data_IF_961031977987
#
_entry.id   IF_961031977987
#
_cell.length_a   1.000
_cell.length_b   1.000
_cell.length_c   1.000
_cell.angle_alpha   90.00
_cell.angle_beta   90.00
_cell.angle_gamma   90.00
#
_symmetry.space_group_name_H-M   'P 1'
#
loop_
_entity.id
_entity.type
_entity.pdbx_description
1 polymer ?
#
# COMPACT_ATOMS: atom_id res chain seq x y z
N UNK A 1 6.99 -2.98 -4.60
CA UNK A 1 6.31 -1.40 -4.54
C UNK A 1 7.17 -0.83 -5.61
N UNK A 2 6.80 -0.10 -6.86
CA UNK A 2 7.33 1.27 -7.24
C UNK A 2 7.43 2.44 -6.23
N UNK A 3 8.64 2.39 -6.75
CA UNK A 3 9.85 3.85 -5.99
C UNK A 3 8.62 4.88 -5.32
N UNK A 4 8.16 5.66 -6.65
CA UNK A 4 7.09 6.67 -6.56
C UNK A 4 6.02 6.60 -5.73
N UNK A 5 5.28 5.33 -5.63
CA UNK A 5 3.82 5.21 -4.71
C UNK A 5 5.30 5.07 -3.71
N UNK A 6 5.69 4.58 -3.10
CA UNK A 6 6.52 4.19 -1.84
C UNK A 6 7.00 5.34 -1.29
N UNK A 7 7.26 6.11 -1.65
CA UNK A 7 7.50 7.52 -0.95
C UNK A 7 6.96 8.47 -0.89
N UNK A 8 5.70 8.80 -1.41
CA UNK A 8 4.73 9.08 -1.73
C UNK A 8 3.77 9.22 -0.43
N UNK A 9 3.62 7.55 -0.15
CA UNK A 9 2.86 6.82 1.38
C UNK A 9 4.08 7.19 2.25
N UNK A 10 5.50 6.91 2.29
CA UNK A 10 6.05 6.73 3.93
C UNK A 10 7.37 7.66 3.94
N UNK A 11 6.77 8.77 3.10
CA UNK A 11 7.38 10.02 3.41
C UNK A 11 6.60 10.58 3.47
N UNK A 12 5.16 10.38 3.52
CA UNK A 12 3.65 11.12 4.04
C UNK A 12 3.97 12.36 3.10
N UNK A 13 4.20 12.54 1.71
CA UNK A 13 3.42 13.66 1.05
C UNK A 13 2.48 13.71 0.47
N UNK A 14 1.43 12.06 0.71
CA UNK A 14 0.22 12.51 0.75
C UNK A 14 -0.70 13.31 1.51
N UNK A 15 0.06 13.73 2.52
CA UNK A 15 -0.44 14.62 3.70
C UNK A 15 -0.92 16.19 3.11
N UNK A 16 0.13 16.04 2.25
CA UNK A 16 0.06 17.96 1.58
C UNK A 16 -0.29 18.28 0.07
N UNK A 17 -1.25 16.71 -0.01
CA UNK A 17 -1.65 16.83 -1.64
C UNK A 17 -2.44 18.07 -1.46
N UNK A 18 -2.31 18.79 -3.13
CA UNK A 18 -3.51 19.60 -2.90
C UNK A 18 -4.36 18.89 -4.76
N UNK A 19 -3.69 18.56 -5.12
CA UNK A 19 -4.14 18.27 -6.98
C UNK A 19 -5.19 16.52 -6.65
N UNK A 20 -6.06 17.01 -7.29
CA UNK A 20 -7.63 15.86 -7.04
C UNK A 20 -7.45 15.07 -7.97
N UNK A 21 -8.09 13.86 -8.24
CA UNK A 21 -8.30 12.98 -8.93
C UNK A 21 -9.50 13.37 -10.02
N UNK A 22 -10.12 14.27 -9.18
CA UNK A 22 -11.80 14.93 -9.97
C UNK A 22 -11.11 16.02 -11.20
N UNK A 23 -10.35 16.56 -10.72
CA UNK A 23 -9.83 17.57 -11.42
C UNK A 23 -8.98 17.21 -13.04
N UNK A 24 -8.44 16.14 -12.92
CA UNK A 24 -8.33 15.08 -14.18
C UNK A 24 -8.68 14.25 -14.58
N UNK A 25 -10.12 14.13 -14.32
CA UNK A 25 -11.56 13.32 -15.04
C UNK A 25 -11.56 14.03 -16.23
N UNK A 26 -11.86 13.55 -17.23
CA UNK A 26 -12.22 14.20 -18.58
C UNK A 26 -13.71 14.10 -18.15
N UNK A 27 -14.35 15.87 -18.66
CA UNK A 27 -15.69 15.92 -18.19
C UNK A 27 -17.06 15.17 -19.08
N UNK A 28 -16.67 13.97 -20.24
CA UNK A 28 -17.43 13.05 -19.71
C UNK A 28 -17.33 11.44 -19.27
N UNK A 29 -16.76 11.56 -17.85
CA UNK A 29 -16.80 10.66 -16.75
C UNK A 29 -17.25 10.76 -16.16
N UNK A 30 -17.74 10.07 -15.25
CA UNK A 30 -18.84 9.83 -14.00
C UNK A 30 -18.01 10.00 -12.95
N UNK A 31 -17.93 11.31 -12.81
CA UNK A 31 -17.14 11.68 -11.39
C UNK A 31 -17.45 10.71 -10.03
N UNK A 32 -18.55 10.29 -10.03
CA UNK A 32 -19.26 9.69 -8.98
C UNK A 32 -18.72 8.46 -8.37
N UNK A 33 -17.76 7.54 -9.36
CA UNK A 33 -17.18 6.53 -9.71
C UNK A 33 -15.82 6.39 -9.31
N UNK A 34 -15.34 8.20 -9.33
CA UNK A 34 -14.11 8.27 -9.20
C UNK A 34 -13.29 9.04 -8.03
N UNK A 35 -14.13 9.08 -6.37
CA UNK A 35 -13.81 9.81 -5.40
C UNK A 35 -12.63 8.79 -4.58
N UNK A 36 -12.13 9.94 -3.49
CA UNK A 36 -11.09 9.94 -3.08
C UNK A 36 -9.71 10.29 -3.31
N UNK A 37 -9.05 10.15 -2.38
CA UNK A 37 -7.51 10.76 -2.44
C UNK A 37 -7.03 10.16 -3.40
N UNK A 38 -5.68 10.61 -4.04
CA UNK A 38 -4.82 10.03 -5.15
C UNK A 38 -3.89 9.12 -4.51
N UNK A 39 -3.74 8.70 -3.21
CA UNK A 39 -3.40 7.80 -2.26
C UNK A 39 -4.39 6.13 -2.36
N UNK A 40 -5.84 6.89 -2.44
CA UNK A 40 -6.79 5.82 -2.48
C UNK A 40 -6.83 4.97 -3.79
N UNK A 41 -6.47 5.65 -4.89
CA UNK A 41 -6.06 4.96 -6.11
C UNK A 41 -4.72 4.04 -6.21
N UNK A 42 -3.90 4.48 -5.63
CA UNK A 42 -2.82 3.51 -5.35
C UNK A 42 -2.96 2.46 -4.66
N UNK A 43 -4.09 2.47 -3.21
CA UNK A 43 -4.22 1.99 -2.43
C UNK A 43 -5.18 0.25 -3.18
N UNK A 44 -5.99 0.77 -4.00
CA UNK A 44 -6.68 0.16 -4.79
C UNK A 44 -6.28 -0.63 -5.79
N UNK A 45 -5.87 0.38 -6.47
CA UNK A 45 -4.41 -1.03 -7.40
C UNK A 45 -3.93 -1.82 -7.03
N UNK A 46 -3.58 -1.90 -5.64
CA UNK A 46 -1.88 -2.62 -4.94
C UNK A 46 -3.30 -3.77 -4.48
N UNK A 47 -4.08 -3.16 -3.92
CA UNK A 47 -5.14 -4.75 -3.45
C UNK A 47 -5.96 -5.28 -4.39
N UNK A 48 -6.08 -5.14 -5.84
CA UNK A 48 -6.17 -5.61 -6.94
C UNK A 48 -5.44 -6.44 -8.14
N UNK A 49 -4.00 -6.47 -7.08
CA UNK A 49 -2.78 -6.95 -7.81
C UNK A 49 -2.17 -5.84 -9.48
N UNK A 50 -2.77 -4.85 -9.48
CA UNK A 50 -1.85 -3.76 -10.45
C UNK A 50 -0.60 -3.17 -10.13
N UNK A 51 -0.45 -3.06 -8.90
CA UNK A 51 0.87 -2.21 -8.33
C UNK A 51 1.53 -3.50 -7.41
N UNK A 52 2.61 -3.50 -6.78
CA UNK A 52 3.19 -3.78 -5.97
C UNK A 52 3.17 -3.64 -4.64
N UNK A 53 2.99 -4.06 -3.75
CA UNK A 53 3.08 -3.75 -2.23
C UNK A 53 4.26 -3.36 -1.64
N UNK A 54 4.76 -2.62 -0.80
CA UNK A 54 5.97 -2.52 0.54
C UNK A 54 5.97 -1.48 1.81
N UNK A 55 5.52 -2.27 2.75
CA UNK A 55 4.96 -3.41 3.47
C UNK A 55 4.30 -3.74 2.80
N UNK A 56 3.80 -5.25 2.85
CA UNK A 56 2.86 -5.67 1.48
C UNK A 56 1.48 -6.04 2.94
N UNK A 57 1.80 -6.28 3.65
CA UNK A 57 0.45 -6.75 4.83
C UNK A 57 0.56 -6.24 5.77
N UNK A 58 -0.52 -5.79 6.59
CA UNK A 58 -0.49 -5.51 7.74
C UNK A 58 0.00 -5.87 9.25
N UNK A 59 0.24 -7.62 8.82
CA UNK A 59 1.19 -8.59 10.46
C UNK A 59 2.37 -8.81 9.81
N UNK A 60 3.15 -9.74 10.16
CA UNK A 60 4.24 -9.85 9.94
C UNK A 60 4.26 -11.50 9.13
N UNK A 61 4.62 -11.27 7.87
CA UNK A 61 4.27 -12.58 6.32
C UNK A 61 4.81 -13.77 7.55
N UNK A 62 6.02 -14.07 7.82
CA UNK A 62 6.08 -14.96 8.24
C UNK A 62 5.68 -15.74 9.67
N UNK A 63 4.64 -14.77 10.34
CA UNK A 63 3.70 -15.91 10.88
C UNK A 63 2.61 -16.54 10.96
N UNK A 64 2.28 -16.12 9.61
CA UNK A 64 0.86 -16.41 8.15
C UNK A 64 1.35 -17.88 8.40
N UNK A 65 1.99 -18.60 7.89
CA UNK A 65 1.78 -20.17 8.01
C UNK A 65 1.57 -21.30 9.07
N UNK A 66 2.19 -20.32 10.41
CA UNK A 66 1.86 -21.05 11.67
C UNK A 66 0.01 -20.74 12.06
N UNK A 67 -0.15 -19.38 11.68
CA UNK A 67 -1.63 -19.25 11.77
C UNK A 67 -2.37 -20.18 10.54
N UNK A 68 -2.11 -20.26 10.14
CA UNK A 68 -2.82 -21.27 8.60
C UNK A 68 -3.17 -22.56 9.52
N UNK A 69 -2.13 -23.13 9.43
CA UNK A 69 -1.81 -24.58 9.91
C UNK A 69 -2.64 -24.58 11.29
N UNK A 70 -2.54 -23.76 12.25
CA UNK A 70 -3.64 -23.69 13.66
C UNK A 70 -5.32 -23.82 13.09
N UNK A 71 -5.60 -23.46 12.40
CA UNK A 71 -6.56 -22.86 11.41
C UNK A 71 -7.12 -24.27 10.46
N UNK A 72 -6.25 -25.22 10.49
CA UNK A 72 -6.05 -26.64 9.35
C UNK A 72 -6.33 -25.87 8.08
N UNK A 73 -5.93 -25.20 7.62
CA UNK A 73 -5.70 -24.61 5.99
C UNK A 73 -4.46 -24.64 5.55
N UNK A 74 -4.37 -24.45 4.29
CA UNK A 74 -2.92 -24.13 3.99
C UNK A 74 -2.79 -22.40 3.35
N UNK A 75 -1.45 -21.89 3.61
CA UNK A 75 -1.35 -20.88 4.21
C UNK A 75 -2.31 -19.70 3.07
N UNK A 76 -2.35 -20.12 1.79
CA UNK A 76 -2.67 -19.69 0.70
C UNK A 76 -4.00 -19.23 0.96
N UNK A 77 -5.51 -19.72 0.84
CA UNK A 77 -6.62 -19.93 1.22
C UNK A 77 -7.09 -19.26 2.78
N UNK A 78 -5.73 -19.53 3.71
CA UNK A 78 -6.00 -18.68 4.80
C UNK A 78 -5.68 -17.25 4.45
N UNK A 79 -4.72 -16.66 3.54
CA UNK A 79 -4.53 -15.56 3.32
C UNK A 79 -5.65 -14.74 2.81
N UNK A 80 -6.09 -15.41 1.73
CA UNK A 80 -7.22 -14.96 0.82
C UNK A 80 -8.40 -14.83 1.99
N UNK A 81 -8.66 -16.07 2.41
CA UNK A 81 -9.45 -15.82 3.77
C UNK A 81 -9.52 -14.54 4.55
N UNK A 82 -8.87 -14.21 5.29
CA UNK A 82 -8.07 -13.40 6.52
C UNK A 82 -8.43 -11.95 5.49
N UNK A 83 -8.03 -11.35 4.30
CA UNK A 83 -8.16 -10.46 3.70
C UNK A 83 -9.94 -10.16 3.50
N UNK A 84 -10.07 -11.23 2.97
CA UNK A 84 -11.68 -11.31 2.66
C UNK A 84 -12.54 -10.62 4.06
N UNK A 85 -12.23 -11.40 4.98
CA UNK A 85 -12.73 -11.00 6.49
C UNK A 85 -12.28 -9.64 6.85
N UNK A 86 -11.04 -9.45 6.78
CA UNK A 86 -10.43 -8.45 7.15
C UNK A 86 -9.46 -8.54 8.18
N UNK A 87 -9.34 -9.22 9.04
CA UNK A 87 -8.22 -9.91 10.29
C UNK A 87 -6.72 -9.63 9.33
N UNK A 88 -6.79 -9.74 8.01
CA UNK A 88 -5.48 -9.82 7.76
C UNK A 88 -5.38 -8.39 6.54
N UNK A 89 -5.16 -7.21 6.69
CA UNK A 89 -4.90 -6.14 5.88
C UNK A 89 -3.79 -6.26 4.89
N UNK A 90 -4.01 -4.68 3.61
CA UNK A 90 -2.85 -4.31 3.49
C UNK A 90 -2.30 -3.35 4.13
N UNK A 91 -0.78 -3.42 4.07
CA UNK A 91 -0.31 -2.19 4.90
C UNK A 91 -0.31 -1.25 4.63
N UNK A 92 -0.81 -0.63 3.29
CA UNK A 92 -1.00 0.81 3.12
C UNK A 92 -2.38 1.33 2.96
N UNK A 93 -3.09 0.65 3.75
CA UNK A 93 -4.59 0.93 4.48
C UNK A 93 -4.69 1.53 5.78
N UNK A 94 -3.16 1.30 6.15
CA UNK A 94 -2.72 1.84 7.76
C UNK A 94 -1.29 2.33 7.57
N UNK A 95 -0.20 3.12 7.10
CA UNK A 95 1.07 3.26 6.84
C UNK A 95 1.55 3.99 8.09
N UNK A 96 0.53 4.11 9.13
CA UNK A 96 0.98 5.30 10.58
C UNK A 96 0.31 4.80 11.62
N UNK A 97 0.70 3.22 10.97
CA UNK A 97 0.08 2.43 12.81
C UNK A 97 1.23 2.13 13.43
N UNK A 98 2.40 2.50 12.99
CA UNK A 98 3.59 1.90 13.77
C UNK A 98 4.30 0.89 13.26
N UNK A 99 3.70 -0.43 12.59
CA UNK A 99 4.28 -1.63 11.95
C UNK A 99 4.34 -1.56 10.41
N UNK A 100 3.62 -0.53 10.03
CA UNK A 100 3.82 -0.58 8.19
C UNK A 100 4.70 0.09 7.95
N UNK A 101 5.44 0.85 7.87
CA UNK A 101 6.41 1.73 7.54
C UNK A 101 7.81 0.84 7.57
N UNK A 102 8.93 1.23 6.61
CA UNK A 102 10.22 0.26 6.15
C UNK A 102 11.00 1.05 7.08
N UNK A 103 11.69 0.02 8.34
CA UNK A 103 12.55 0.51 9.49
C UNK A 103 14.35 0.48 9.21
N UNK A 104 14.82 -0.09 7.92
CA UNK A 104 16.16 0.10 7.09
C UNK A 104 15.83 0.16 6.10
N UNK A 105 16.68 0.97 5.74
CA UNK A 105 16.65 1.68 4.21
C UNK A 105 18.25 1.59 4.24
N UNK A 106 18.62 0.54 3.13
CA UNK A 106 20.11 0.98 2.18
C UNK A 106 20.38 1.76 1.09
N UNK A 107 21.25 2.65 1.38
CA UNK A 107 20.97 3.76 0.26
C UNK A 107 22.77 3.12 -0.38
N UNK A 108 23.12 2.72 -1.53
CA UNK A 108 24.21 2.71 -2.19
C UNK A 108 24.43 2.89 -3.72
N UNK A 109 24.98 3.68 -4.38
CA UNK A 109 25.27 3.99 -6.08
C UNK A 109 23.96 5.30 -6.34
N UNK A 110 23.24 5.78 -5.15
CA UNK A 110 22.15 6.44 -5.41
C UNK A 110 22.52 7.94 -4.30
N UNK A 111 22.59 9.19 -4.32
CA UNK A 111 22.30 10.29 -3.94
C UNK A 111 20.60 10.50 -3.34
N UNK A 112 19.85 9.89 -3.09
CA UNK A 112 18.80 9.93 -2.83
C UNK A 112 18.55 10.79 -2.22
N UNK A 113 18.76 11.40 -1.45
CA UNK A 113 18.44 12.41 -0.25
C UNK A 113 19.14 14.21 -0.85
N UNK A 114 20.21 13.60 -1.87
CA UNK A 114 21.00 14.94 -2.24
C UNK A 114 21.17 15.17 -3.49
N UNK A 115 20.86 14.23 -4.23
CA UNK A 115 20.85 15.28 -5.70
C UNK A 115 20.25 16.75 -6.17
N UNK A 116 21.22 17.68 -5.94
CA UNK A 116 21.20 18.49 -6.44
C UNK A 116 21.68 18.70 -7.80
N UNK A 117 21.16 19.31 -8.93
CA UNK A 117 22.04 19.84 -9.70
C UNK A 117 23.21 20.78 -9.78
#
# INVERSE_FOLDING_TARGET
>A
MNSTSYFYNHSSQWRYETVTAEELLSPMADKSRYTGHLIDFNVRAERMGWLPSAPQLGTNPLTIAGEAEKAGMNPVDYTVKSLKEGSIRFAAEQPENGKNHPRNLFIWRSNLLGFFR
#
